data_IF_126971277627
#
_entry.id   IF_126971277627
#
_cell.length_a   1.000
_cell.length_b   1.000
_cell.length_c   1.000
_cell.angle_alpha   90.00
_cell.angle_beta   90.00
_cell.angle_gamma   90.00
#
_symmetry.space_group_name_H-M   'P 1'
#
loop_
_entity.id
_entity.type
_entity.pdbx_description
1 polymer ?
#
# COMPACT_ATOMS: atom_id res chain seq x y z
N UNK A 1 -15.07 -9.17 -23.00
CA UNK A 1 -13.97 -8.57 -22.59
C UNK A 1 -13.38 -8.61 -20.92
N UNK A 2 -12.43 -9.15 -20.22
CA UNK A 2 -12.27 -9.59 -19.48
C UNK A 2 -11.01 -8.88 -18.73
N UNK A 3 -11.76 -8.02 -17.77
CA UNK A 3 -11.16 -6.13 -16.84
C UNK A 3 -10.37 -6.79 -16.10
N UNK A 4 -9.23 -6.75 -15.79
CA UNK A 4 -7.75 -7.03 -14.61
C UNK A 4 -8.03 -5.77 -14.04
N UNK A 5 -8.18 -5.51 -12.69
CA UNK A 5 -8.38 -4.54 -11.57
C UNK A 5 -6.91 -4.63 -11.33
N UNK A 6 -5.99 -5.73 -10.92
CA UNK A 6 -5.21 -5.61 -10.28
C UNK A 6 -3.68 -6.02 -11.50
N UNK A 7 -2.95 -5.74 -12.07
CA UNK A 7 -1.49 -5.24 -12.92
C UNK A 7 -0.43 -6.43 -12.32
N UNK A 8 -0.24 -7.58 -12.11
CA UNK A 8 0.90 -7.98 -11.58
C UNK A 8 2.55 -7.62 -11.58
N UNK A 9 2.65 -6.92 -12.84
CA UNK A 9 3.85 -5.91 -13.04
C UNK A 9 3.91 -4.69 -12.22
N UNK A 10 2.76 -4.41 -11.74
CA UNK A 10 2.60 -3.41 -10.54
C UNK A 10 3.55 -4.15 -8.86
N UNK A 11 3.66 -5.69 -8.85
CA UNK A 11 4.43 -6.06 -7.88
C UNK A 11 5.73 -5.80 -8.48
N UNK A 12 6.20 -5.92 -9.52
CA UNK A 12 7.98 -5.73 -9.50
C UNK A 12 7.83 -4.02 -9.73
N UNK A 13 7.66 -3.17 -10.25
CA UNK A 13 7.59 -1.90 -9.81
C UNK A 13 7.39 -1.59 -8.54
N UNK A 14 6.93 -2.01 -7.19
CA UNK A 14 6.22 -1.39 -5.97
C UNK A 14 7.95 -2.34 -5.33
N UNK A 15 8.18 -3.41 -5.57
CA UNK A 15 9.66 -3.56 -5.32
C UNK A 15 10.53 -2.86 -5.85
N UNK A 16 11.24 -2.35 -6.98
CA UNK A 16 11.71 -1.39 -7.30
C UNK A 16 11.59 -0.24 -6.63
N UNK A 17 10.20 0.47 -6.20
CA UNK A 17 10.26 1.63 -5.33
C UNK A 17 10.86 1.05 -3.83
N UNK A 18 10.89 -0.25 -3.03
CA UNK A 18 11.19 -0.64 -2.45
C UNK A 18 12.26 -0.50 -2.15
N UNK A 19 13.36 -1.31 -3.42
CA UNK A 19 14.53 -0.84 -2.68
C UNK A 19 15.50 0.38 -3.18
N UNK A 20 14.48 1.30 -4.04
CA UNK A 20 14.91 2.74 -4.21
C UNK A 20 14.80 3.63 -2.90
N UNK A 21 13.70 3.47 -2.04
CA UNK A 21 13.93 3.74 -0.96
C UNK A 21 14.55 3.05 0.27
N UNK A 22 15.06 1.91 0.34
CA UNK A 22 16.22 1.15 1.37
C UNK A 22 17.74 2.16 0.51
N UNK A 23 17.81 2.16 -0.78
CA UNK A 23 19.04 2.73 -1.02
C UNK A 23 18.65 4.33 -0.54
N UNK A 24 17.88 5.42 -0.85
CA UNK A 24 17.89 6.30 -0.29
C UNK A 24 17.69 6.66 0.93
N UNK A 25 17.38 5.97 2.08
CA UNK A 25 17.61 5.80 3.96
C UNK A 25 19.33 5.51 3.93
N UNK A 26 20.23 4.62 3.12
CA UNK A 26 21.36 4.23 3.15
C UNK A 26 22.03 5.42 2.81
N UNK A 27 21.86 6.29 2.01
CA UNK A 27 21.93 7.73 1.78
C UNK A 27 22.36 8.82 2.67
N UNK A 28 20.87 8.80 3.82
CA UNK A 28 20.94 9.47 4.41
C UNK A 28 21.40 9.26 5.32
N UNK A 29 21.59 8.15 6.12
CA UNK A 29 22.21 7.48 7.36
C UNK A 29 24.28 7.51 6.73
N UNK A 30 24.58 7.68 5.78
CA UNK A 30 26.01 7.78 5.09
C UNK A 30 26.25 9.77 5.17
N UNK A 31 25.01 10.33 4.96
CA UNK A 31 25.06 11.83 5.22
C UNK A 31 25.18 12.11 6.62
N UNK A 32 24.24 11.40 7.62
CA UNK A 32 24.11 11.42 9.15
C UNK A 32 25.83 11.46 9.70
N UNK A 33 26.31 10.15 9.34
CA UNK A 33 28.02 9.53 10.18
C UNK A 33 28.82 10.67 9.55
N UNK A 34 28.76 11.29 8.37
CA UNK A 34 29.59 12.10 7.91
C UNK A 34 29.56 13.54 8.12
N UNK A 35 28.05 13.94 8.73
CA UNK A 35 28.23 15.30 9.65
C UNK A 35 28.48 14.76 10.93
N UNK A 36 28.31 13.66 11.07
CA UNK A 36 29.12 13.73 12.89
C UNK A 36 30.24 13.83 12.93
N UNK A 37 30.89 12.75 12.08
CA UNK A 37 32.56 13.28 11.99
C UNK A 37 33.45 14.18 11.70
N UNK A 38 32.56 15.54 10.83
CA UNK A 38 32.88 16.77 10.64
C UNK A 38 32.77 17.40 11.82
N UNK A 39 31.52 17.55 13.06
CA UNK A 39 31.18 17.79 14.13
C UNK A 39 32.75 17.40 15.13
N UNK A 40 32.83 16.33 15.06
CA UNK A 40 33.91 15.50 16.34
C UNK A 40 35.04 16.52 15.60
N UNK A 41 36.21 16.81 14.19
CA UNK A 41 36.94 17.57 13.79
C UNK A 41 36.87 19.16 14.09
N UNK A 42 36.05 19.80 13.89
CA UNK A 42 35.57 21.05 13.88
C UNK A 42 35.12 21.50 15.62
N UNK A 43 34.83 20.63 16.09
CA UNK A 43 34.64 21.23 17.76
C UNK A 43 35.09 20.86 18.84
N UNK A 44 36.47 21.76 19.12
CA UNK A 44 37.19 21.63 20.12
C UNK A 44 36.32 21.35 21.62
N UNK A 45 35.39 22.07 21.92
CA UNK A 45 34.79 21.89 23.04
C UNK A 45 33.73 20.75 23.58
N UNK A 46 34.06 20.04 23.88
CA UNK A 46 33.70 18.67 24.56
C UNK A 46 32.04 18.54 24.82
N UNK A 47 31.51 19.53 25.67
CA UNK A 47 30.45 19.63 26.22
C UNK A 47 29.50 20.75 24.79
N UNK A 48 30.19 20.56 24.35
CA UNK A 48 29.06 21.55 23.14
C UNK A 48 29.06 20.27 21.91
N UNK A 49 29.95 19.21 22.13
CA UNK A 49 29.94 18.49 21.06
C UNK A 49 29.21 17.40 21.53
N UNK A 50 28.90 16.83 22.90
CA UNK A 50 27.65 15.85 22.99
C UNK A 50 26.64 16.49 23.40
N UNK A 51 26.73 17.56 23.30
CA UNK A 51 24.88 18.21 23.16
C UNK A 51 24.59 18.06 22.04
N UNK A 52 25.55 18.56 21.08
CA UNK A 52 25.11 18.79 18.91
C UNK A 52 24.92 17.19 18.98
N UNK A 53 25.61 15.99 19.17
CA UNK A 53 25.59 14.82 19.28
C UNK A 53 24.02 14.46 19.69
N UNK A 54 23.96 14.54 20.68
CA UNK A 54 22.97 14.34 21.44
C UNK A 54 21.26 15.00 20.38
N UNK A 55 20.85 16.03 20.14
CA UNK A 55 19.85 16.22 19.66
C UNK A 55 20.21 15.99 18.50
N UNK A 56 21.04 15.98 17.24
CA UNK A 56 21.13 15.34 16.17
C UNK A 56 21.19 14.05 15.99
N UNK A 57 20.97 13.04 17.44
CA UNK A 57 20.45 11.80 16.96
C UNK A 57 18.91 11.14 17.43
N UNK A 58 18.58 12.53 18.30
CA UNK A 58 17.31 12.60 18.87
C UNK A 58 16.56 12.72 17.32
N UNK A 59 16.95 13.75 16.40
CA UNK A 59 16.25 13.95 15.23
C UNK A 59 16.27 13.05 14.31
N UNK A 60 17.84 12.04 14.31
CA UNK A 60 17.76 11.30 12.94
C UNK A 60 16.59 9.59 13.69
N UNK A 61 16.75 9.90 14.93
CA UNK A 61 15.51 8.58 15.30
C UNK A 61 14.12 9.05 14.80
N UNK A 62 13.67 10.25 15.05
CA UNK A 62 12.50 10.55 14.83
C UNK A 62 12.38 10.44 13.30
N UNK A 63 13.52 10.59 12.57
CA UNK A 63 13.31 10.93 10.95
C UNK A 63 13.50 9.90 10.91
N UNK A 64 13.83 8.63 11.26
CA UNK A 64 13.94 7.35 10.92
C UNK A 64 12.45 6.75 11.35
N UNK A 65 12.41 6.90 12.12
CA UNK A 65 10.35 6.38 12.24
C UNK A 65 9.82 7.05 11.77
N UNK A 66 9.33 7.97 11.28
CA UNK A 66 8.71 8.93 10.11
C UNK A 66 8.64 7.96 9.26
N UNK A 67 10.13 8.21 8.16
CA UNK A 67 10.74 7.67 7.45
C UNK A 67 9.98 5.90 6.84
N UNK A 68 10.10 5.07 8.03
CA UNK A 68 9.83 3.87 7.89
C UNK A 68 8.22 3.42 8.36
N UNK A 69 7.81 4.44 8.98
CA UNK A 69 5.94 4.25 9.07
C UNK A 69 5.41 4.58 8.07
N UNK A 70 5.54 5.66 7.31
CA UNK A 70 5.06 6.33 6.63
C UNK A 70 5.49 6.13 5.01
N UNK A 71 6.68 6.05 4.95
CA UNK A 71 6.70 5.52 3.48
C UNK A 71 6.37 4.23 2.93
N UNK A 72 8.06 3.43 3.85
CA UNK A 72 8.17 2.21 3.65
C UNK A 72 7.02 1.03 3.83
N UNK A 73 6.15 1.54 5.63
CA UNK A 73 5.19 0.64 5.65
C UNK A 73 3.65 0.83 4.76
N UNK A 74 3.52 1.65 4.05
CA UNK A 74 2.33 1.72 3.35
C UNK A 74 2.65 1.05 1.77
N UNK A 75 4.28 1.32 1.50
CA UNK A 75 4.08 0.51 0.08
C UNK A 75 4.41 -1.28 0.51
N UNK A 76 5.13 -1.62 1.66
CA UNK A 76 5.05 -2.86 2.26
C UNK A 76 3.59 -3.50 2.21
N UNK A 77 2.39 -3.00 3.29
CA UNK A 77 1.35 -3.24 3.62
C UNK A 77 0.64 -3.72 1.80
N UNK A 78 0.93 -2.46 0.58
CA UNK A 78 0.31 -2.77 -0.77
C UNK A 78 0.96 -4.26 -1.39
N UNK A 79 2.00 -4.13 -1.06
CA UNK A 79 2.69 -5.15 -1.55
C UNK A 79 2.50 -6.70 -1.25
N UNK A 80 2.02 -6.62 -0.19
CA UNK A 80 1.77 -8.10 0.92
C UNK A 80 0.58 -8.06 0.17
N UNK A 81 -0.34 -6.98 -0.03
CA UNK A 81 -1.97 -7.18 -0.49
C UNK A 81 -1.89 -8.19 -1.93
N UNK A 82 -0.75 -7.27 -2.89
CA UNK A 82 -0.93 -8.33 -4.47
C UNK A 82 -0.42 -9.30 -3.93
N UNK A 83 0.87 -9.29 -3.27
CA UNK A 83 0.96 -10.65 -3.12
C UNK A 83 0.02 -11.59 -2.94
N UNK A 84 -0.74 -11.52 -1.70
CA UNK A 84 -1.85 -12.38 -0.85
C UNK A 84 -2.53 -12.65 -1.97
N UNK A 85 -2.82 -11.80 -3.31
CA UNK A 85 -3.69 -11.62 -4.45
C UNK A 85 -3.23 -12.79 -5.19
N UNK A 86 -2.18 -12.92 -5.84
CA UNK A 86 -1.61 -13.67 -6.77
C UNK A 86 -1.30 -14.85 -6.19
N UNK A 87 -1.01 -15.31 -5.05
CA UNK A 87 -0.85 -16.92 -3.89
C UNK A 87 -2.42 -17.39 -3.49
N UNK A 88 -3.55 -16.75 -3.59
CA UNK A 88 -4.78 -16.82 -3.25
C UNK A 88 -5.56 -17.96 -4.30
N UNK A 89 -6.14 -18.54 -3.45
CA UNK A 89 -7.34 -19.64 -3.75
C UNK A 89 -8.16 -18.91 -5.17
N UNK A 90 -8.56 -18.70 -6.04
CA UNK A 90 -9.45 -17.77 -6.84
C UNK A 90 -10.63 -19.02 -7.25
N UNK A 91 -12.24 -18.16 -6.62
CA UNK A 91 -13.53 -18.02 -6.75
C UNK A 91 -14.13 -16.98 -8.18
N UNK A 92 -14.76 -17.82 -8.23
CA UNK A 92 -15.59 -17.24 -9.84
C UNK A 92 -16.89 -17.44 -9.63
N UNK A 93 -17.84 -16.08 -9.59
CA UNK A 93 -19.20 -15.92 -9.51
C UNK A 93 -19.49 -15.12 -10.48
N UNK A 94 -20.90 -15.33 -11.44
CA UNK A 94 -21.81 -14.77 -11.63
C UNK A 94 -23.09 -13.55 -11.33
N UNK A 95 -23.14 -12.62 -10.89
CA UNK A 95 -23.46 -11.86 -9.83
C UNK A 95 -24.41 -10.48 -10.39
N UNK A 96 -24.89 -10.08 -9.55
CA UNK A 96 -25.76 -8.86 -10.33
C UNK A 96 -25.31 -7.93 -9.20
N UNK A 97 -24.62 -6.70 -9.74
CA UNK A 97 -24.20 -5.53 -9.28
C UNK A 97 -25.66 -4.73 -8.40
N UNK A 98 -25.59 -4.02 -7.22
CA UNK A 98 -26.44 -3.59 -6.36
C UNK A 98 -26.25 -2.51 -6.13
N UNK A 99 -25.37 -1.52 -5.29
CA UNK A 99 -24.69 -0.53 -5.14
C UNK A 99 -23.26 -0.86 -4.21
N UNK A 100 -22.50 0.17 -4.40
CA UNK A 100 -21.27 0.63 -3.84
C UNK A 100 -21.85 1.25 -2.57
N UNK A 101 -21.38 0.77 -1.24
CA UNK A 101 -21.77 1.20 -0.05
C UNK A 101 -20.79 2.38 0.41
N UNK A 102 -20.78 3.32 1.07
CA UNK A 102 -20.03 4.23 0.91
C UNK A 102 -19.50 4.11 2.67
N UNK A 103 -18.19 3.93 2.36
CA UNK A 103 -17.20 3.73 3.68
C UNK A 103 -17.80 4.85 4.51
N UNK A 104 -17.90 4.62 5.72
CA UNK A 104 -17.95 5.66 6.89
C UNK A 104 -16.58 5.69 7.02
N UNK A 105 -15.92 4.42 6.96
CA UNK A 105 -14.86 5.21 7.61
C UNK A 105 -13.28 5.38 6.43
N UNK A 106 -13.19 7.28 6.69
CA UNK A 106 -12.34 7.49 6.03
C UNK A 106 -10.59 7.28 5.77
N UNK A 107 -10.88 6.53 6.84
CA UNK A 107 -9.28 5.73 7.14
C UNK A 107 -9.04 3.95 6.45
N UNK A 108 -10.25 3.41 5.72
CA UNK A 108 -10.23 2.21 4.61
C UNK A 108 -10.04 2.70 3.52
N UNK A 109 -9.08 1.57 3.15
CA UNK A 109 -8.06 1.65 1.81
C UNK A 109 -8.98 1.19 0.67
N UNK A 110 -9.98 0.41 0.74
CA UNK A 110 -10.63 -0.05 0.08
C UNK A 110 -12.28 0.27 0.32
N UNK A 111 -13.05 0.12 -0.91
CA UNK A 111 -14.00 0.40 -1.44
C UNK A 111 -14.95 -0.76 -1.49
N UNK A 112 -16.33 -0.99 -0.45
CA UNK A 112 -17.16 -1.91 -0.48
C UNK A 112 -18.31 -1.81 -1.55
N UNK A 113 -18.39 -3.03 -2.17
CA UNK A 113 -19.11 -3.29 -3.52
C UNK A 113 -20.71 -4.41 -3.12
N UNK A 114 -21.56 -4.64 -2.97
CA UNK A 114 -22.78 -5.39 -2.94
C UNK A 114 -23.10 -5.83 -4.25
N UNK A 115 -23.16 -7.20 -4.19
CA UNK A 115 -23.41 -8.11 -5.52
C UNK A 115 -24.49 -9.21 -4.69
N UNK A 116 -25.59 -9.27 -6.02
CA UNK A 116 -26.57 -10.36 -5.59
C UNK A 116 -26.09 -11.11 -6.00
N UNK A 117 -25.77 -12.51 -5.31
CA UNK A 117 -25.97 -13.90 -6.43
C UNK A 117 -27.06 -14.94 -5.82
N UNK A 118 -27.94 -15.39 -6.41
CA UNK A 118 -29.16 -16.14 -6.09
C UNK A 118 -29.51 -15.28 -5.50
N UNK A 119 -30.29 -15.43 -3.94
CA UNK A 119 -31.18 -15.29 -3.35
C UNK A 119 -29.71 -14.45 -1.99
N UNK A 120 -28.37 -14.61 -1.72
CA UNK A 120 -27.80 -13.62 -1.04
C UNK A 120 -27.04 -12.50 -1.53
N UNK A 121 -26.84 -11.75 -0.61
CA UNK A 121 -26.21 -10.85 -0.83
C UNK A 121 -24.55 -10.86 -0.44
N UNK A 122 -23.60 -10.85 -1.10
CA UNK A 122 -22.19 -10.66 -1.08
C UNK A 122 -21.75 -9.36 -1.18
N UNK A 123 -20.64 -9.30 -0.50
CA UNK A 123 -19.95 -8.22 0.01
C UNK A 123 -18.35 -8.19 -0.73
N UNK A 124 -18.18 -7.62 -2.07
CA UNK A 124 -16.76 -7.63 -2.51
C UNK A 124 -15.91 -6.51 -1.92
N UNK A 125 -14.72 -6.44 -2.15
CA UNK A 125 -13.92 -4.85 -1.79
C UNK A 125 -12.80 -4.94 -2.77
N UNK A 126 -12.76 -3.72 -3.24
CA UNK A 126 -11.72 -3.30 -4.43
C UNK A 126 -10.50 -2.08 -3.65
N UNK A 127 -9.33 -1.85 -3.88
CA UNK A 127 -8.74 -1.13 -3.14
C UNK A 127 -8.71 -0.01 -3.70
N UNK A 128 -9.00 1.42 -3.34
CA UNK A 128 -9.14 2.37 -3.66
C UNK A 128 -8.72 3.06 -5.29
N UNK A 129 -7.48 2.95 -5.15
CA UNK A 129 -6.82 3.43 -6.47
C UNK A 129 -7.06 2.15 -7.87
N UNK A 130 -8.13 1.48 -7.52
CA UNK A 130 -8.50 1.10 -8.63
C UNK A 130 -10.13 0.50 -8.87
N UNK A 131 -10.52 1.65 -8.11
CA UNK A 131 -12.20 1.81 -7.85
C UNK A 131 -12.70 1.39 -9.55
N UNK A 132 -13.79 1.24 -9.22
CA UNK A 132 -14.44 0.63 -10.56
C UNK A 132 -15.96 1.48 -10.61
N UNK A 133 -16.51 1.65 -11.62
CA UNK A 133 -17.52 1.75 -11.38
C UNK A 133 -18.82 0.82 -12.88
N UNK A 134 -19.16 0.33 -11.61
CA UNK A 134 -20.17 -0.73 -11.74
C UNK A 134 -21.56 -0.01 -12.26
N UNK A 135 -22.71 -0.72 -12.87
CA UNK A 135 -23.63 -0.40 -13.60
C UNK A 135 -24.46 -0.96 -12.79
N UNK A 136 -25.52 -0.39 -11.73
CA UNK A 136 -26.79 -1.37 -11.01
C UNK A 136 -27.19 -1.72 -12.07
N UNK A 137 -27.54 -3.04 -11.16
CA UNK A 137 -28.58 -4.05 -12.12
C UNK A 137 -27.97 -4.76 -12.86
N UNK A 138 -27.11 -4.73 -13.65
CA UNK A 138 -26.67 -5.43 -14.65
C UNK A 138 -25.66 -6.57 -14.09
N UNK A 139 -25.23 -7.69 -14.93
CA UNK A 139 -24.87 -9.02 -14.33
C UNK A 139 -23.42 -8.77 -14.76
N UNK A 140 -22.76 -9.60 -13.62
CA UNK A 140 -21.16 -9.20 -14.00
C UNK A 140 -20.70 -10.87 -13.68
N UNK A 141 -19.56 -11.62 -14.34
CA UNK A 141 -18.65 -12.41 -13.91
C UNK A 141 -17.87 -11.81 -13.63
N UNK A 142 -18.17 -12.07 -11.73
CA UNK A 142 -16.55 -11.83 -11.40
C UNK A 142 -15.31 -13.16 -10.41
N UNK A 143 -14.19 -12.57 -10.90
CA UNK A 143 -13.29 -13.47 -10.48
C UNK A 143 -12.72 -12.79 -9.30
N UNK A 144 -12.56 -13.55 -7.60
CA UNK A 144 -11.90 -12.69 -6.51
C UNK A 144 -11.29 -13.92 -5.66
N UNK A 145 -10.47 -13.72 -4.93
CA UNK A 145 -9.73 -13.62 -3.95
C UNK A 145 -9.81 -13.80 -2.43
N UNK A 146 -10.76 -14.28 -2.02
CA UNK A 146 -11.37 -14.29 -0.52
C UNK A 146 -12.98 -13.45 -0.96
N UNK A 147 -12.46 -11.88 -0.70
CA UNK A 147 -13.61 -11.03 -1.01
C UNK A 147 -12.75 -9.72 -1.65
N UNK A 148 -11.99 -10.12 -2.34
CA UNK A 148 -11.21 -8.90 -3.02
C UNK A 148 -11.11 -9.17 -5.00
N UNK A 149 -11.99 -8.36 -5.82
CA UNK A 149 -12.22 -8.54 -7.20
C UNK A 149 -10.96 -8.29 -7.38
N UNK A 150 -10.41 -9.21 -8.71
CA UNK A 150 -9.06 -9.53 -9.02
C UNK A 150 -9.35 -9.23 -10.86
N UNK A 151 -10.40 -9.53 -11.10
CA UNK A 151 -11.44 -9.38 -12.56
C UNK A 151 -12.55 -9.74 -12.80
N UNK A 152 -13.18 -8.69 -13.57
CA UNK A 152 -14.67 -8.84 -14.14
C UNK A 152 -15.08 -8.78 -15.18
N UNK A 153 -16.49 -8.89 -15.53
CA UNK A 153 -16.72 -8.84 -17.18
C UNK A 153 -17.99 -8.49 -17.07
N UNK A 154 -19.03 -7.92 -18.11
CA UNK A 154 -20.00 -7.64 -18.48
C UNK A 154 -20.46 -9.12 -19.27
N UNK A 155 -21.78 -9.45 -18.47
CA UNK A 155 -22.15 -10.74 -18.63
C UNK A 155 -23.79 -10.04 -19.30
N UNK A 156 -23.67 -10.13 -21.14
CA UNK A 156 -24.88 -10.56 -21.55
C UNK A 156 -26.36 -10.81 -21.42
#
# INVERSE_FOLDING_TARGET
MKNNIYDFNEIQAIRLKEKRLIWQYAIYLLCFIAFLMLCITFIKNLVFLTFIFAISLLFFILFSIVFWKIKYGILEKYRVFLDSLEMGKRSEYVCIFKNKLENLNENEDFDNYVFAFSSKQMNFLIHRQHSVNFIEGKKYYIECVGSYICQWEIVE
#
